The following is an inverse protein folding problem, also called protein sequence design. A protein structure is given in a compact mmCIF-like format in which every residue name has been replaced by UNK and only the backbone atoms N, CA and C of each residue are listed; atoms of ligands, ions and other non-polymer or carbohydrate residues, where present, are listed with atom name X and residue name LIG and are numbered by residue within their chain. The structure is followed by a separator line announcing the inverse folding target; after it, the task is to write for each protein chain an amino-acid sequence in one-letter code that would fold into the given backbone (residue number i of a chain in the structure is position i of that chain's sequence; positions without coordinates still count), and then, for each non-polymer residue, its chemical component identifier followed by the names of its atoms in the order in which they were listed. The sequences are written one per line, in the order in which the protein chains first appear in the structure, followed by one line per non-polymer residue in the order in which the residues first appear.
data_IF_158098544690
#
_entry.id   IF_158098544690
#
_cell.length_a   1.000
_cell.length_b   1.000
_cell.length_c   1.000
_cell.angle_alpha   90.00
_cell.angle_beta   90.00
_cell.angle_gamma   90.00
#
_symmetry.space_group_name_H-M   'P 1'
#
loop_
_entity.id
_entity.type
_entity.pdbx_description
1 polymer ?
#
# COMPACT_ATOMS: atom_id res chain seq x y z
N UNK A 1 7.22 -12.40 -6.10
CA UNK A 1 7.29 -10.52 -6.20
C UNK A 1 7.00 -9.40 -5.61
N UNK A 2 7.81 -9.16 -5.08
CA UNK A 2 7.16 -7.67 -4.09
C UNK A 2 6.22 -6.50 -5.40
N UNK A 3 6.85 -6.28 -6.69
CA UNK A 3 5.97 -5.63 -7.36
C UNK A 3 4.52 -5.91 -7.29
N UNK A 4 4.64 -7.42 -7.74
CA UNK A 4 3.18 -7.85 -7.74
C UNK A 4 2.33 -7.43 -6.61
N UNK A 5 2.51 -7.70 -5.34
CA UNK A 5 1.68 -7.67 -4.38
C UNK A 5 2.14 -6.46 -4.29
N UNK A 6 2.78 -5.35 -4.48
CA UNK A 6 2.29 -3.82 -4.81
C UNK A 6 0.97 -3.34 -5.45
N UNK A 7 1.45 -3.94 -6.63
CA UNK A 7 0.33 -3.75 -7.49
C UNK A 7 -0.93 -4.18 -7.34
N UNK A 8 -1.16 -5.54 -6.59
CA UNK A 8 -2.28 -6.03 -5.92
C UNK A 8 -3.05 -5.09 -5.31
N UNK A 9 -2.58 -4.60 -3.96
CA UNK A 9 -2.70 -3.40 -3.06
C UNK A 9 -2.85 -2.06 -3.86
N UNK A 10 -2.24 -1.46 -5.11
CA UNK A 10 -2.93 -0.38 -6.02
C UNK A 10 -4.14 -0.98 -6.47
N UNK A 11 -4.20 -2.15 -7.22
CA UNK A 11 -5.62 -2.02 -7.25
C UNK A 11 -6.46 -2.12 -6.41
N UNK A 12 -6.34 -2.84 -5.38
CA UNK A 12 -7.60 -2.82 -4.35
C UNK A 12 -7.95 -1.38 -4.12
N UNK A 13 -6.74 -0.53 -3.88
CA UNK A 13 -7.49 0.85 -3.46
C UNK A 13 -8.25 1.23 -4.71
N UNK A 14 -7.89 1.25 -6.25
CA UNK A 14 -8.53 1.70 -7.18
C UNK A 14 -10.04 1.02 -7.28
N UNK A 15 -10.18 -0.44 -6.95
CA UNK A 15 -11.49 -0.37 -7.18
C UNK A 15 -12.49 0.13 -6.02
N UNK A 16 -12.34 -0.16 -4.85
CA UNK A 16 -12.12 0.15 -3.35
C UNK A 16 -13.17 1.67 -3.83
N UNK A 17 -11.97 2.95 -4.42
CA UNK A 17 -12.76 4.35 -4.83
C UNK A 17 -14.03 4.22 -6.10
N UNK A 18 -13.93 2.93 -7.43
CA UNK A 18 -14.70 3.11 -7.78
C UNK A 18 -16.02 2.51 -7.27
N UNK A 19 -16.14 1.54 -6.19
CA UNK A 19 -17.09 0.98 -5.78
C UNK A 19 -17.88 2.10 -4.82
N UNK A 20 -17.24 3.23 -4.57
CA UNK A 20 -17.42 3.88 -3.43
C UNK A 20 -17.88 3.00 -2.29
N UNK A 21 -17.12 2.37 -1.86
CA UNK A 21 -17.40 1.18 -0.86
C UNK A 21 -16.89 2.23 0.58
N UNK A 22 -17.72 1.90 1.69
CA UNK A 22 -16.91 2.76 2.85
C UNK A 22 -16.36 1.71 3.64
N UNK A 23 -16.59 0.56 3.52
CA UNK A 23 -16.08 -0.40 4.12
C UNK A 23 -14.11 -0.54 4.27
N UNK A 24 -13.87 0.46 4.89
CA UNK A 24 -12.67 0.43 5.38
C UNK A 24 -11.82 -0.25 6.16
N UNK A 25 -12.21 -1.24 6.69
CA UNK A 25 -11.84 -2.50 7.70
C UNK A 25 -11.50 -3.50 6.69
N UNK A 26 -12.38 -3.04 6.11
CA UNK A 26 -11.98 -4.60 4.76
C UNK A 26 -11.22 -4.20 3.79
N UNK A 27 -10.77 -2.95 3.46
CA UNK A 27 -9.57 -2.64 2.27
C UNK A 27 -8.20 -2.62 3.66
N UNK A 28 -8.24 -2.13 4.89
CA UNK A 28 -7.40 -2.30 5.60
C UNK A 28 -6.71 -3.38 5.83
N UNK A 29 -7.94 -4.63 6.06
CA UNK A 29 -6.82 -6.23 6.28
C UNK A 29 -6.56 -6.85 4.85
N UNK A 30 -6.66 -6.47 3.91
CA UNK A 30 -6.50 -6.74 2.11
C UNK A 30 -4.94 -5.83 2.34
N UNK A 31 -4.63 -4.56 2.48
CA UNK A 31 -3.59 -3.79 2.57
C UNK A 31 -2.50 -4.75 3.16
N UNK A 32 -3.28 -4.92 4.54
CA UNK A 32 -1.93 -5.87 5.93
C UNK A 32 -1.53 -7.06 5.41
N UNK A 33 -2.86 -7.53 4.84
CA UNK A 33 -2.73 -9.14 4.13
C UNK A 33 -1.57 -8.85 2.68
N UNK A 34 -1.27 -8.42 1.87
CA UNK A 34 -0.59 -7.92 1.13
C UNK A 34 1.00 -7.46 1.68
N UNK A 35 1.10 -6.41 2.99
CA UNK A 35 2.12 -6.01 3.03
C UNK A 35 3.19 -6.84 3.81
N UNK A 36 2.45 -8.25 4.45
CA UNK A 36 3.17 -9.45 4.99
C UNK A 36 3.48 -10.11 3.51
N UNK A 37 2.57 -10.59 2.74
CA UNK A 37 3.14 -11.23 1.84
C UNK A 37 4.55 -10.86 1.20
N UNK A 38 4.38 -9.60 1.05
CA UNK A 38 5.52 -8.49 0.41
C UNK A 38 6.55 -8.74 0.93
N UNK A 39 6.56 -8.18 2.54
CA UNK A 39 7.63 -8.49 3.62
C UNK A 39 8.65 -10.07 3.76
N UNK A 40 7.38 -10.77 4.07
CA UNK A 40 7.48 -12.46 3.91
C UNK A 40 8.43 -13.13 3.01
N UNK A 41 8.19 -12.86 1.50
CA UNK A 41 8.65 -12.89 0.01
C UNK A 41 9.75 -11.90 -0.35
N UNK A 42 10.30 -10.81 0.49
CA UNK A 42 11.34 -9.80 0.06
C UNK A 42 12.56 -10.53 -0.26
N UNK A 43 13.09 -10.65 -1.16
CA UNK A 43 14.31 -11.37 -1.76
C UNK A 43 15.51 -10.17 -2.52
N UNK A 44 14.91 -9.21 -2.86
CA UNK A 44 15.55 -7.86 -3.15
C UNK A 44 16.73 -8.04 -2.40
N UNK A 45 17.86 -6.98 -3.00
CA UNK A 45 19.34 -6.40 -2.31
C UNK A 45 19.62 -5.59 -3.10
N UNK A 46 20.96 -4.40 -2.37
CA UNK A 46 21.03 -3.82 -3.15
C UNK A 46 20.07 -1.90 -2.87
N UNK A 47 20.55 -1.44 -3.71
CA UNK A 47 20.44 -0.02 -4.08
C UNK A 47 18.25 -0.45 -4.32
N UNK A 48 18.22 -0.94 -5.47
CA UNK A 48 16.52 -1.33 -5.37
C UNK A 48 16.08 -0.96 -3.92
N UNK A 49 16.44 -2.61 -3.40
CA UNK A 49 15.62 -2.70 -2.53
C UNK A 49 15.67 -1.65 -1.11
N UNK A 50 17.13 -0.65 -1.36
CA UNK A 50 17.01 0.92 -0.10
C UNK A 50 16.11 1.48 -0.91
N UNK A 51 15.96 1.54 -2.36
CA UNK A 51 14.73 2.64 -2.46
C UNK A 51 13.66 2.62 -2.26
N UNK A 52 13.06 0.93 -2.17
CA UNK A 52 12.03 0.49 -2.48
C UNK A 52 11.17 0.54 -0.76
N UNK A 53 12.05 0.36 0.16
CA UNK A 53 12.15 0.39 1.39
C UNK A 53 11.67 1.97 2.37
N UNK A 54 11.80 3.13 1.50
CA UNK A 54 12.24 4.44 1.80
C UNK A 54 10.83 5.03 1.07
N UNK A 55 9.75 4.13 0.63
CA UNK A 55 8.60 4.37 0.35
C UNK A 55 7.39 3.37 1.42
N UNK A 56 8.52 1.93 1.33
CA UNK A 56 7.55 1.36 1.76
C UNK A 56 6.97 1.35 3.01
N UNK A 57 8.33 1.89 4.20
CA UNK A 57 8.03 2.01 5.55
C UNK A 57 7.11 3.46 5.66
N UNK A 58 6.95 4.66 5.26
CA UNK A 58 6.02 5.51 5.32
C UNK A 58 4.69 4.96 5.32
N UNK A 59 4.66 4.37 4.18
CA UNK A 59 3.09 3.67 3.32
C UNK A 59 2.81 2.62 4.24
N UNK A 60 3.56 1.68 5.22
CA UNK A 60 3.28 0.84 6.05
C UNK A 60 2.58 1.87 7.56
N UNK A 61 3.42 2.84 7.49
CA UNK A 61 2.46 3.68 9.06
C UNK A 61 1.48 4.02 8.75
N UNK A 62 0.98 4.37 7.24
CA UNK A 62 -0.41 5.29 6.30
C UNK A 62 -1.33 3.80 6.85
N UNK A 63 -0.96 2.84 6.51
CA UNK A 63 -2.33 1.89 6.31
C UNK A 63 -2.24 1.40 7.88
N UNK A 64 -1.49 1.59 8.92
CA UNK A 64 -1.87 1.15 10.16
C UNK A 64 -2.60 2.14 10.64
N UNK A 65 -2.58 3.60 10.13
CA UNK A 65 -3.21 4.32 11.00
C UNK A 65 -4.60 4.74 10.27
N UNK A 66 -4.48 4.02 9.04
CA UNK A 66 -5.67 4.08 8.37
C UNK A 66 -6.92 2.85 9.00
N UNK A 67 -6.08 1.82 9.34
CA UNK A 67 -6.70 0.66 10.03
C UNK A 67 -7.31 1.01 11.57
N UNK A 68 -6.85 2.37 12.17
CA UNK A 68 -7.36 2.27 13.24
C UNK A 68 -8.49 4.01 12.95
N UNK A 69 -8.14 4.57 12.32
CA UNK A 69 -8.94 6.01 12.11
C UNK A 69 -10.14 5.47 10.91
N UNK A 70 -9.59 4.69 10.20
CA UNK A 70 -10.70 4.43 9.16
C UNK A 70 -11.47 5.60 8.66
N UNK A 71 -10.83 6.54 8.23
CA UNK A 71 -11.06 7.92 7.83
C UNK A 71 -11.10 8.11 6.24
N UNK A 72 -11.80 8.78 5.43
CA UNK A 72 -11.53 8.81 4.03
C UNK A 72 -10.12 9.81 3.42
N UNK A 73 -9.69 10.72 4.81
CA UNK A 73 -8.61 11.98 4.89
C UNK A 73 -7.06 10.56 4.86
N UNK A 74 -7.46 9.65 5.27
CA UNK A 74 -6.13 8.54 5.21
C UNK A 74 -6.56 7.73 4.45
N UNK A 75 -7.78 7.49 3.98
CA UNK A 75 -7.49 6.51 2.36
C UNK A 75 -6.99 7.31 1.32
N UNK A 76 -7.16 9.13 1.36
CA UNK A 76 -6.46 9.87 0.25
C UNK A 76 -5.15 9.76 0.44
N UNK A 77 -4.75 9.51 1.61
CA UNK A 77 -2.95 9.55 1.86
C UNK A 77 -2.69 8.34 1.38
N UNK A 78 -3.60 7.26 1.14
CA UNK A 78 -3.12 6.19 0.98
C UNK A 78 -3.01 6.13 -0.66
N UNK A 79 -3.43 6.62 -1.18
CA UNK A 79 -3.97 7.04 -2.85
C UNK A 79 -2.84 7.80 -2.61
N UNK A 80 -2.27 9.04 -2.42
CA UNK A 80 -0.88 9.94 -2.76
C UNK A 80 -0.10 9.21 -2.70
N UNK A 81 0.47 7.89 -1.40
CA UNK A 81 1.56 7.27 -1.83
C UNK A 81 1.42 6.55 -2.62
N UNK A 82 0.76 5.92 -3.62
CA UNK A 82 0.65 4.66 -4.57
C UNK A 82 1.20 5.68 -5.76
N UNK A 83 0.92 7.66 -5.66
CA UNK A 83 1.19 8.61 -6.68
C UNK A 83 2.10 8.46 -7.00
N UNK A 84 3.25 8.71 -5.33
CA UNK A 84 4.33 9.41 -5.26
C UNK A 84 5.33 7.50 -5.99
N UNK A 85 4.84 6.21 -5.60
CA UNK A 85 5.41 5.01 -5.72
C UNK A 85 5.55 5.40 -7.75
N UNK A 86 4.40 5.33 -8.25
CA UNK A 86 4.46 5.19 -9.41
C UNK A 86 5.41 6.32 -10.36
N UNK A 87 5.68 7.45 -9.81
CA UNK A 87 6.92 8.40 -10.09
C UNK A 87 8.03 8.30 -10.08
N UNK A 88 8.04 7.10 -9.24
CA UNK A 88 9.95 6.71 -8.74
C UNK A 88 10.22 5.21 -9.68
N UNK A 89 8.77 4.27 -9.70
CA UNK A 89 8.94 3.17 -10.15
C UNK A 89 8.22 2.25 -10.84
N UNK A 90 8.21 3.71 -11.76
CA UNK A 90 7.73 3.88 -13.43
C UNK A 90 8.11 2.54 -14.07
#
# INVERSE_FOLDING_TARGET
NMMLHIRNMEKDVVVFEQEKSTNYSLLADKLKTNIDLLTSSCTMKGQAHDELHKWLVPYIELVDVFSKEKSANQFSEIQNSFKTFNQYFQ
#
